data_IF_746002029805
#
_entry.id   IF_746002029805
#
_cell.length_a   1.000
_cell.length_b   1.000
_cell.length_c   1.000
_cell.angle_alpha   90.00
_cell.angle_beta   90.00
_cell.angle_gamma   90.00
#
_symmetry.space_group_name_H-M   'P 1'
#
loop_
_entity.id
_entity.type
_entity.pdbx_description
1 polymer ?
#
# COMPACT_ATOMS: atom_id res chain seq x y z
N UNK A 1 -12.87 -35.79 -14.75
CA UNK A 1 -13.33 -34.92 -14.00
C UNK A 1 -12.30 -33.67 -14.36
N UNK A 2 -12.29 -32.44 -14.88
CA UNK A 2 -11.00 -31.13 -15.44
C UNK A 2 -11.28 -30.49 -13.72
N UNK A 3 -9.84 -30.92 -13.06
CA UNK A 3 -9.32 -30.07 -12.48
C UNK A 3 -9.24 -28.69 -13.08
N UNK A 4 -9.82 -27.71 -12.96
CA UNK A 4 -10.79 -26.03 -13.43
C UNK A 4 -9.75 -25.74 -11.64
N UNK A 5 -8.21 -25.36 -11.74
CA UNK A 5 -7.55 -24.50 -10.47
C UNK A 5 -7.22 -23.56 -11.45
N UNK A 6 -8.37 -22.52 -11.61
CA UNK A 6 -7.30 -21.19 -11.98
C UNK A 6 -6.35 -20.85 -11.29
N UNK A 7 -5.52 -20.63 -12.63
CA UNK A 7 -3.88 -19.93 -11.87
C UNK A 7 -4.38 -18.49 -11.08
N UNK A 8 -4.14 -18.58 -9.42
CA UNK A 8 -4.28 -17.63 -9.04
C UNK A 8 -2.78 -16.40 -8.79
N UNK A 9 -3.11 -16.40 -10.63
CA UNK A 9 -1.61 -15.75 -11.53
C UNK A 9 -1.92 -14.54 -11.35
N UNK A 10 -2.49 -13.88 -10.07
CA UNK A 10 -2.50 -11.90 -9.47
C UNK A 10 -0.89 -11.72 -8.90
N UNK A 11 -0.46 -12.60 -8.35
CA UNK A 11 0.88 -12.67 -7.63
C UNK A 11 2.31 -12.34 -8.07
N UNK A 12 2.52 -11.89 -9.07
CA UNK A 12 3.42 -11.74 -10.37
C UNK A 12 3.79 -10.98 -11.35
N UNK A 13 2.56 -9.65 -11.38
CA UNK A 13 3.00 -8.21 -11.79
C UNK A 13 3.75 -7.11 -10.51
N UNK A 14 4.25 -6.11 -10.78
CA UNK A 14 5.11 -5.59 -9.58
C UNK A 14 3.70 -4.21 -9.64
N UNK A 15 3.32 -3.84 -8.84
CA UNK A 15 2.31 -2.40 -9.07
C UNK A 15 3.17 -0.97 -9.77
N UNK A 16 2.65 -0.67 -9.94
CA UNK A 16 2.67 0.46 -10.73
C UNK A 16 3.41 2.24 -10.08
N UNK A 17 4.63 2.53 -10.38
CA UNK A 17 4.63 3.63 -9.85
C UNK A 17 3.32 4.47 -9.77
N UNK A 18 3.02 5.19 -10.12
CA UNK A 18 1.75 5.79 -10.44
C UNK A 18 0.95 5.49 -9.01
N UNK A 19 0.44 4.32 -8.79
CA UNK A 19 -0.34 3.90 -7.80
C UNK A 19 0.73 4.21 -6.56
N UNK A 20 2.04 3.48 -6.26
CA UNK A 20 2.90 3.70 -4.91
C UNK A 20 2.59 5.21 -4.93
N UNK A 21 2.84 6.10 -5.56
CA UNK A 21 2.57 7.55 -5.43
C UNK A 21 2.08 8.09 -4.87
N UNK A 22 0.48 7.89 -5.44
CA UNK A 22 -0.98 7.89 -5.26
C UNK A 22 -0.63 7.78 -3.38
N UNK A 23 -0.79 6.78 -3.22
CA UNK A 23 -0.90 6.42 -1.68
C UNK A 23 0.13 6.50 -0.81
N UNK A 24 1.39 7.24 -1.08
CA UNK A 24 2.57 7.88 -0.52
C UNK A 24 2.18 9.58 -0.57
N UNK A 25 1.11 9.96 -1.66
CA UNK A 25 0.79 11.30 -1.17
C UNK A 25 -0.73 11.93 -0.52
N UNK A 26 -1.25 10.23 -0.07
CA UNK A 26 -2.44 10.57 0.60
C UNK A 26 -1.99 10.30 1.78
N UNK A 27 -1.08 9.24 2.53
CA UNK A 27 -0.24 9.29 3.53
C UNK A 27 0.15 10.73 4.33
N UNK A 28 1.01 11.19 3.24
CA UNK A 28 1.18 12.68 3.81
C UNK A 28 0.23 13.70 3.69
N UNK A 29 -0.59 13.61 2.56
CA UNK A 29 -1.89 14.73 2.93
C UNK A 29 -2.41 14.11 4.45
N UNK A 30 -2.83 12.60 4.83
CA UNK A 30 -3.15 13.25 6.27
C UNK A 30 -2.23 13.36 7.43
N UNK A 31 -0.73 13.36 7.05
CA UNK A 31 -0.08 13.52 8.23
C UNK A 31 0.45 15.01 8.16
N UNK A 32 0.05 15.53 7.28
CA UNK A 32 -0.16 17.34 7.32
C UNK A 32 -1.55 17.68 7.56
N UNK A 33 -2.52 17.22 7.14
CA UNK A 33 -3.87 17.51 8.38
C UNK A 33 -3.74 17.30 9.37
N UNK A 34 -3.42 16.62 10.12
CA UNK A 34 -3.35 15.93 11.35
C UNK A 34 -2.89 16.89 12.48
N UNK A 35 -1.95 17.71 11.63
CA UNK A 35 -1.35 18.87 12.29
C UNK A 35 -1.86 20.15 12.41
N UNK A 36 -2.91 20.40 11.94
CA UNK A 36 -3.97 21.19 11.49
C UNK A 36 -4.94 21.28 11.88
N UNK A 37 -5.51 19.75 12.24
CA UNK A 37 -7.15 19.79 13.49
C UNK A 37 -6.66 20.06 15.09
N UNK A 38 -7.65 20.42 15.65
CA UNK A 38 -7.46 20.32 17.21
C UNK A 38 -8.43 19.19 17.67
N UNK A 39 -9.30 18.82 17.16
CA UNK A 39 -9.86 17.41 17.83
C UNK A 39 -9.41 16.41 18.14
N UNK A 40 -9.20 15.92 19.13
CA UNK A 40 -8.35 14.73 19.22
C UNK A 40 -8.98 13.49 18.90
N UNK A 41 -10.08 13.37 19.03
CA UNK A 41 -11.07 12.11 18.59
C UNK A 41 -10.88 11.99 16.72
N UNK A 42 -10.92 13.18 16.04
CA UNK A 42 -10.20 13.20 14.39
C UNK A 42 -9.08 12.95 14.21
N UNK A 43 -7.92 13.69 14.93
CA UNK A 43 -6.53 13.32 14.60
C UNK A 43 -6.13 11.82 15.06
N UNK A 44 -7.00 10.93 15.99
CA UNK A 44 -7.07 9.84 16.63
C UNK A 44 -7.64 8.95 14.63
N UNK A 45 -8.87 9.16 14.29
CA UNK A 45 -9.02 8.69 13.22
C UNK A 45 -8.17 8.69 11.86
N UNK A 46 -7.40 10.33 11.94
CA UNK A 46 -6.70 10.18 10.72
C UNK A 46 -5.42 9.38 10.50
N UNK A 47 -4.84 9.20 12.29
CA UNK A 47 -3.62 8.69 12.64
C UNK A 47 -4.08 7.20 12.14
N UNK A 48 -5.00 6.42 12.47
CA UNK A 48 -5.26 5.28 12.15
C UNK A 48 -5.89 5.05 10.76
N UNK A 49 -6.08 5.86 9.89
CA UNK A 49 -6.08 6.16 8.52
C UNK A 49 -5.07 6.32 7.74
N UNK A 50 -3.78 6.65 8.28
CA UNK A 50 -2.50 7.01 7.93
C UNK A 50 -1.41 5.48 8.04
N UNK A 51 -1.96 5.03 9.01
CA UNK A 51 -1.51 3.17 9.19
C UNK A 51 -2.05 2.78 8.49
N UNK A 52 -3.12 2.41 7.91
CA UNK A 52 -3.81 1.94 7.13
C UNK A 52 -3.16 1.64 5.73
N UNK A 53 -3.43 2.59 5.02
CA UNK A 53 -2.69 3.02 4.12
C UNK A 53 -0.91 2.87 4.07
N UNK A 54 -0.52 3.34 4.51
CA UNK A 54 1.19 3.30 5.21
C UNK A 54 1.36 1.25 4.84
N UNK A 55 0.58 0.68 5.69
CA UNK A 55 0.91 -1.08 6.25
C UNK A 55 0.36 -1.25 4.38
N UNK A 56 -0.14 -0.76 3.73
CA UNK A 56 -0.73 -1.44 2.54
C UNK A 56 0.47 -0.91 1.54
N UNK A 57 1.15 0.51 1.45
CA UNK A 57 2.06 0.59 0.76
C UNK A 57 3.26 0.04 0.83
N UNK A 58 3.54 -0.49 2.14
CA UNK A 58 4.78 -1.19 2.76
C UNK A 58 4.45 -2.27 2.23
N UNK A 59 3.42 -3.37 1.89
CA UNK A 59 3.51 -4.43 1.46
C UNK A 59 3.30 -5.04 0.07
N UNK A 60 2.79 -3.12 -0.31
CA UNK A 60 3.12 -3.75 -2.04
C UNK A 60 4.38 -3.13 -2.54
N UNK A 61 5.33 -1.89 -2.00
CA UNK A 61 6.56 -2.08 -1.74
C UNK A 61 7.37 -3.86 -1.74
N UNK A 62 7.67 -3.64 -0.99
CA UNK A 62 7.96 -5.00 -0.57
C UNK A 62 7.82 -6.35 -1.31
N UNK A 63 6.70 -6.51 -1.73
CA UNK A 63 6.22 -7.58 -3.33
C UNK A 63 7.40 -7.28 -4.57
N UNK A 64 7.15 -5.44 -4.49
CA UNK A 64 8.35 -5.15 -5.84
C UNK A 64 9.19 -5.76 -5.61
N UNK A 65 9.97 -5.30 -4.50
CA UNK A 65 11.52 -5.45 -4.14
C UNK A 65 11.84 -7.44 -4.64
N UNK A 66 10.67 -8.07 -3.80
CA UNK A 66 10.65 -9.44 -4.21
C UNK A 66 10.79 -9.72 -5.56
N UNK A 67 10.14 -8.86 -6.02
CA UNK A 67 10.02 -9.78 -7.55
C UNK A 67 11.68 -9.18 -8.25
N UNK A 68 12.22 -8.05 -8.19
CA UNK A 68 12.97 -7.70 -8.37
C UNK A 68 14.45 -8.43 -7.90
N UNK A 69 14.54 -8.68 -7.00
CA UNK A 69 15.36 -9.42 -6.42
C UNK A 69 15.31 -11.37 -7.03
N UNK A 70 14.13 -12.10 -7.27
CA UNK A 70 13.92 -13.11 -7.67
C UNK A 70 13.69 -13.31 -9.70
N UNK A 71 14.09 -11.76 -10.33
CA UNK A 71 14.45 -11.75 -11.46
C UNK A 71 15.91 -12.14 -11.94
N UNK A 72 17.11 -12.26 -10.82
CA UNK A 72 18.10 -12.19 -10.95
C UNK A 72 19.17 -13.91 -10.92
N UNK A 73 18.28 -14.56 -10.99
CA UNK A 73 18.72 -15.99 -10.95
C UNK A 73 18.24 -16.67 -12.75
#
# INVERSE_FOLDING_TARGET
MRNNCLPTAIAEKPYLLDELTYETECVLAILRTINDVSDPHTKSHLVDSAELIGTQLLKKLEHNARLEDGDCE
#
